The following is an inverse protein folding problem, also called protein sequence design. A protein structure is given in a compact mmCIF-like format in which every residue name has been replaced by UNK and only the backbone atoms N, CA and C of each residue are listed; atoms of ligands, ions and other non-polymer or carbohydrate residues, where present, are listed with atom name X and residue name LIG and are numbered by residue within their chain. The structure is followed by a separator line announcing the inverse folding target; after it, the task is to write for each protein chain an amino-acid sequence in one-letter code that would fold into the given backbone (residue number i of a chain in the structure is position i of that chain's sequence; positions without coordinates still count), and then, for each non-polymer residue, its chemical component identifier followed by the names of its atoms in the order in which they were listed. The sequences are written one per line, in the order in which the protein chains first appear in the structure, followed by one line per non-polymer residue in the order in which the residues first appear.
data_IF_417040291465
#
_entry.id   IF_417040291465
#
_cell.length_a   1.000
_cell.length_b   1.000
_cell.length_c   1.000
_cell.angle_alpha   90.00
_cell.angle_beta   90.00
_cell.angle_gamma   90.00
#
_symmetry.space_group_name_H-M   'P 1'
#
loop_
_entity.id
_entity.type
_entity.pdbx_description
1 polymer ?
#
# COMPACT_ATOMS: atom_id res chain seq x y z
N UNK A 1 1.06 30.73 -52.89
CA UNK A 1 1.48 31.15 -51.75
C UNK A 1 0.42 30.51 -50.81
N UNK A 2 0.69 29.75 -49.88
CA UNK A 2 0.33 28.82 -48.86
C UNK A 2 -0.87 29.19 -48.15
N UNK A 3 -1.78 28.64 -47.98
CA UNK A 3 -2.78 29.13 -47.24
C UNK A 3 -3.22 27.42 -46.07
N UNK A 4 -3.15 26.74 -45.35
CA UNK A 4 -3.46 25.83 -44.81
C UNK A 4 -4.83 26.02 -44.00
N UNK A 5 -5.76 24.89 -43.92
CA UNK A 5 -6.88 25.20 -43.57
C UNK A 5 -6.93 24.08 -42.32
N UNK A 6 -7.21 24.41 -41.20
CA UNK A 6 -6.92 23.80 -40.30
C UNK A 6 -8.17 22.58 -40.11
N UNK A 7 -7.80 20.88 -40.37
CA UNK A 7 -9.22 19.80 -40.33
C UNK A 7 -9.27 19.86 -38.53
N UNK A 8 -10.15 19.80 -37.86
CA UNK A 8 -10.43 19.00 -36.50
C UNK A 8 -10.27 17.41 -36.81
N UNK A 9 -9.83 17.19 -35.32
CA UNK A 9 -9.56 15.48 -35.38
C UNK A 9 -11.38 15.53 -34.27
N UNK A 10 -11.83 14.67 -35.13
CA UNK A 10 -13.17 13.46 -33.95
C UNK A 10 -12.28 13.17 -32.96
N UNK A 11 -13.22 12.73 -31.76
CA UNK A 11 -12.70 11.58 -30.93
C UNK A 11 -13.04 10.31 -31.10
N UNK A 12 -12.00 9.87 -30.96
CA UNK A 12 -12.33 7.94 -30.87
C UNK A 12 -13.26 7.55 -30.62
N UNK A 13 -14.03 6.59 -31.33
CA UNK A 13 -15.06 5.44 -31.37
C UNK A 13 -14.49 4.09 -30.82
N UNK A 14 -14.63 3.49 -29.84
CA UNK A 14 -14.21 2.05 -29.43
C UNK A 14 -15.33 0.97 -30.18
N UNK A 15 -14.65 -0.12 -31.22
CA UNK A 15 -15.63 -0.24 -31.52
C UNK A 15 -16.24 -2.37 -30.57
N UNK A 16 -17.86 -2.29 -30.74
CA UNK A 16 -18.34 -3.07 -30.49
C UNK A 16 -18.10 -4.39 -30.50
N UNK A 17 -17.57 -5.36 -29.85
CA UNK A 17 -17.35 -7.07 -29.98
C UNK A 17 -18.68 -8.06 -29.42
N UNK A 18 -19.16 -8.10 -30.77
CA UNK A 18 -20.34 -9.20 -31.04
C UNK A 18 -20.00 -10.88 -30.81
N UNK A 19 -20.75 -11.68 -29.52
CA UNK A 19 -20.65 -12.99 -29.06
C UNK A 19 -21.28 -14.14 -30.13
N UNK A 20 -20.38 -14.78 -30.82
CA UNK A 20 -20.49 -15.92 -30.90
C UNK A 20 -19.02 -16.64 -31.46
N UNK A 21 -19.20 -17.79 -30.39
CA UNK A 21 -18.10 -19.21 -30.35
C UNK A 21 -17.76 -19.64 -29.50
N UNK A 22 -18.17 -20.47 -28.55
CA UNK A 22 -17.90 -21.28 -28.20
C UNK A 22 -18.47 -22.88 -27.87
N UNK A 23 -18.13 -23.50 -28.89
CA UNK A 23 -18.78 -24.96 -28.83
C UNK A 23 -17.55 -26.33 -28.35
N UNK A 24 -18.05 -26.42 -27.22
CA UNK A 24 -17.75 -27.65 -26.86
C UNK A 24 -16.24 -28.55 -26.26
N UNK A 25 -15.95 -27.85 -24.95
CA UNK A 25 -15.31 -29.43 -24.89
C UNK A 25 -16.21 -29.84 -23.20
N UNK A 26 -17.16 -30.24 -23.04
CA UNK A 26 -17.60 -30.92 -22.09
C UNK A 26 -17.00 -31.97 -21.24
N UNK A 27 -16.22 -31.60 -20.33
CA UNK A 27 -15.28 -32.80 -19.44
C UNK A 27 -16.07 -32.92 -18.32
N UNK A 28 -16.37 -34.72 -18.37
CA UNK A 28 -17.04 -35.83 -17.41
C UNK A 28 -16.31 -35.13 -16.17
N UNK A 29 -17.94 -34.90 -15.30
CA UNK A 29 -17.84 -34.72 -13.52
C UNK A 29 -17.30 -35.86 -13.43
N UNK A 30 -16.34 -35.87 -12.57
CA UNK A 30 -16.05 -36.74 -11.47
C UNK A 30 -17.25 -37.78 -10.42
N UNK A 31 -17.28 -38.56 -10.28
CA UNK A 31 -18.31 -39.26 -9.50
C UNK A 31 -18.17 -38.64 -7.78
N UNK A 32 -19.25 -38.64 -7.30
CA UNK A 32 -19.61 -37.72 -5.68
C UNK A 32 -19.30 -38.75 -4.65
N UNK A 33 -18.18 -38.53 -4.49
CA UNK A 33 -17.33 -39.54 -2.91
C UNK A 33 -15.62 -38.94 -2.58
N UNK A 34 -14.99 -38.22 -3.27
CA UNK A 34 -13.70 -37.90 -3.19
C UNK A 34 -13.26 -36.28 -3.43
N UNK A 35 -14.27 -36.06 -2.39
CA UNK A 35 -13.25 -34.59 -2.07
C UNK A 35 -12.22 -34.62 -1.77
N UNK A 36 -11.27 -33.81 -2.48
CA UNK A 36 -9.74 -34.08 -2.38
C UNK A 36 -9.63 -33.08 -0.76
N UNK A 37 -8.78 -34.01 0.22
CA UNK A 37 -8.60 -33.16 1.03
C UNK A 37 -7.61 -32.24 0.99
N UNK A 38 -7.94 -30.91 0.57
CA UNK A 38 -7.23 -29.81 1.48
C UNK A 38 -5.94 -30.03 2.21
N UNK A 39 -4.84 -30.38 2.00
CA UNK A 39 -3.39 -30.05 3.03
C UNK A 39 -4.37 -29.48 3.97
N UNK A 40 -4.42 -29.98 5.44
CA UNK A 40 -4.54 -29.32 6.40
C UNK A 40 -3.17 -27.72 6.46
N UNK A 41 -3.90 -26.44 6.43
CA UNK A 41 -3.34 -25.34 6.35
C UNK A 41 -1.77 -25.49 7.19
N UNK A 42 -0.72 -25.71 6.34
CA UNK A 42 0.56 -25.71 6.44
C UNK A 42 1.29 -24.28 7.90
N UNK A 43 1.32 -24.54 8.96
CA UNK A 43 1.94 -22.85 9.25
C UNK A 43 2.69 -22.32 8.57
N UNK A 44 1.97 -21.35 8.46
CA UNK A 44 3.39 -20.35 7.47
C UNK A 44 4.41 -19.93 8.53
N UNK A 45 5.69 -21.04 8.67
CA UNK A 45 6.71 -21.01 9.40
C UNK A 45 7.60 -19.23 8.85
N UNK A 46 7.66 -18.69 10.58
CA UNK A 46 8.00 -17.53 10.46
C UNK A 46 9.23 -17.64 9.72
N UNK A 47 9.05 -16.52 8.11
CA UNK A 47 10.17 -16.33 7.26
C UNK A 47 10.95 -15.20 7.73
N UNK A 48 11.88 -15.59 9.32
CA UNK A 48 12.49 -14.44 9.83
C UNK A 48 13.49 -15.76 10.75
N UNK A 49 14.58 -15.78 9.62
CA UNK A 49 15.38 -16.69 11.05
C UNK A 49 16.38 -15.20 11.92
N UNK A 50 16.23 -15.47 13.48
CA UNK A 50 16.79 -14.72 14.07
C UNK A 50 17.97 -13.94 13.99
N UNK A 51 17.46 -12.63 14.06
CA UNK A 51 18.84 -11.79 13.89
C UNK A 51 18.74 -10.66 12.55
N UNK A 52 18.03 -9.50 13.32
CA UNK A 52 17.71 -8.29 12.52
C UNK A 52 16.02 -8.09 11.84
N UNK A 53 15.36 -7.43 13.04
CA UNK A 53 14.32 -6.80 12.61
C UNK A 53 14.65 -6.20 10.71
N UNK A 54 14.36 -6.54 9.82
CA UNK A 54 14.21 -5.52 8.70
C UNK A 54 13.47 -4.23 9.29
N UNK A 55 14.20 -3.16 9.36
CA UNK A 55 13.57 -2.17 10.13
C UNK A 55 12.85 -1.32 8.62
N UNK A 56 12.55 -2.06 7.76
CA UNK A 56 12.13 -1.27 6.22
C UNK A 56 10.47 -1.88 6.10
N UNK A 57 9.59 -1.29 5.18
CA UNK A 57 8.49 -1.90 4.80
C UNK A 57 8.88 -2.98 3.78
N UNK A 58 8.18 -4.00 4.28
CA UNK A 58 8.05 -5.35 3.06
C UNK A 58 6.92 -5.11 1.93
N UNK A 59 7.46 -5.03 0.90
CA UNK A 59 6.74 -4.48 0.13
C UNK A 59 5.64 -5.51 -0.28
N UNK A 60 5.95 -7.04 -0.18
CA UNK A 60 4.48 -8.29 0.04
C UNK A 60 4.03 -7.95 1.00
N UNK A 61 3.96 -7.75 2.30
CA UNK A 61 2.92 -7.22 3.52
C UNK A 61 2.58 -5.67 3.45
N UNK A 62 3.14 -4.84 3.41
CA UNK A 62 2.98 -3.54 3.20
C UNK A 62 2.90 -2.82 1.85
N UNK A 63 2.34 -3.14 0.77
CA UNK A 63 2.64 -2.57 -0.33
C UNK A 63 2.24 -1.00 -0.50
N UNK A 64 1.22 -0.57 0.37
CA UNK A 64 0.96 1.00 0.73
C UNK A 64 -0.35 0.65 -0.18
N UNK A 65 -1.47 0.93 1.09
CA UNK A 65 -2.88 1.05 0.31
C UNK A 65 -3.50 2.69 0.69
N UNK A 66 -4.28 3.21 -0.59
CA UNK A 66 -5.17 4.50 -0.17
C UNK A 66 -6.25 4.21 -0.09
N UNK A 67 -6.95 5.47 1.06
CA UNK A 67 -8.46 5.03 1.62
C UNK A 67 -9.35 5.58 0.66
N UNK A 68 -11.03 5.04 -0.12
CA UNK A 68 -11.42 5.19 -0.70
C UNK A 68 -12.73 5.34 -0.27
N UNK A 69 -14.26 5.95 -0.34
CA UNK A 69 -15.26 6.17 0.07
C UNK A 69 -16.25 4.88 0.52
N UNK A 70 -15.59 3.44 0.62
CA UNK A 70 -15.81 2.77 0.93
C UNK A 70 -15.34 1.98 2.50
N UNK A 71 -13.84 2.75 2.51
CA UNK A 71 -13.59 2.40 3.39
C UNK A 71 -14.73 2.51 5.19
N UNK A 72 -14.22 1.26 5.79
CA UNK A 72 -15.21 2.00 7.42
C UNK A 72 -14.73 3.06 7.66
N UNK A 73 -13.34 3.76 7.75
CA UNK A 73 -12.48 4.68 8.91
C UNK A 73 -12.87 6.10 7.39
N UNK A 74 -13.31 5.95 6.49
CA UNK A 74 -13.27 6.95 5.53
C UNK A 74 -14.77 8.06 6.02
N UNK A 75 -14.19 9.73 6.10
CA UNK A 75 -14.40 10.59 6.58
C UNK A 75 -14.98 11.68 5.94
N UNK A 76 -14.13 11.75 5.04
CA UNK A 76 -14.02 12.97 4.11
C UNK A 76 -13.43 12.95 2.76
N UNK A 77 -13.69 13.95 2.16
CA UNK A 77 -12.37 14.46 0.47
C UNK A 77 -11.87 15.48 1.35
N UNK A 78 -9.89 15.89 1.45
CA UNK A 78 -9.37 16.50 1.45
C UNK A 78 -8.76 17.38 0.02
N UNK A 79 -8.37 18.54 0.78
CA UNK A 79 -7.63 19.31 -0.43
C UNK A 79 -8.70 19.41 -1.70
N UNK A 80 -7.86 20.66 -2.55
CA UNK A 80 -8.63 20.71 -3.69
C UNK A 80 -8.48 19.49 -4.91
N UNK A 81 -7.59 18.49 -4.82
CA UNK A 81 -7.33 17.44 -5.52
C UNK A 81 -8.97 16.49 -5.13
N UNK A 82 -9.69 16.73 -3.78
CA UNK A 82 -10.61 15.70 -3.61
C UNK A 82 -9.97 14.49 -3.13
N UNK A 83 -9.32 14.37 -2.35
CA UNK A 83 -8.32 12.88 -1.80
C UNK A 83 -8.98 12.45 -0.58
N UNK A 84 -9.70 11.00 -0.64
CA UNK A 84 -10.59 10.57 0.28
C UNK A 84 -9.26 10.18 1.54
N UNK A 85 -10.21 10.84 2.67
CA UNK A 85 -9.37 10.93 3.63
C UNK A 85 -10.05 9.74 4.68
N UNK A 86 -9.04 9.16 5.53
CA UNK A 86 -9.20 7.93 6.33
C UNK A 86 -9.06 8.53 7.86
N UNK A 87 -9.64 8.63 9.14
CA UNK A 87 -9.34 9.31 10.05
C UNK A 87 -8.79 8.10 11.36
N UNK A 88 -7.60 8.06 11.52
CA UNK A 88 -7.02 7.48 12.03
C UNK A 88 -7.78 6.10 13.19
N UNK A 89 -7.19 5.05 13.04
CA UNK A 89 -8.23 4.33 13.65
C UNK A 89 -7.16 2.61 13.60
N UNK A 90 -6.41 2.24 15.02
CA UNK A 90 -6.02 1.14 14.55
C UNK A 90 -5.63 0.51 15.85
N UNK A 91 -6.41 -0.58 16.21
CA UNK A 91 -6.59 -0.90 17.54
C UNK A 91 -5.10 -1.95 17.78
N UNK A 92 -5.19 -2.11 18.76
CA UNK A 92 -3.97 -2.92 20.01
C UNK A 92 -4.32 -4.62 19.02
N UNK A 93 -5.03 -4.94 18.50
CA UNK A 93 -5.51 -6.60 18.16
C UNK A 93 -4.98 -6.23 16.16
N UNK A 94 -5.06 -5.29 16.15
CA UNK A 94 -4.20 -4.95 14.20
C UNK A 94 -3.22 -4.76 15.10
N UNK A 95 -2.45 -4.19 15.95
CA UNK A 95 -1.08 -3.91 16.04
C UNK A 95 -0.34 -5.30 16.06
N UNK A 96 -1.11 -6.31 17.04
CA UNK A 96 -0.74 -7.35 17.08
C UNK A 96 -0.45 -8.30 16.00
N UNK A 97 -1.55 -7.96 14.72
CA UNK A 97 -1.75 -9.01 13.56
C UNK A 97 0.05 -8.80 12.84
N UNK A 98 -0.12 -6.99 13.14
CA UNK A 98 1.18 -6.40 12.03
C UNK A 98 2.36 -7.16 12.77
N UNK A 99 2.31 -6.64 14.06
CA UNK A 99 3.65 -7.92 14.87
C UNK A 99 4.14 -9.13 15.00
N UNK A 100 2.48 -10.04 14.26
CA UNK A 100 3.08 -11.35 13.82
C UNK A 100 3.56 -11.31 12.49
N UNK A 101 3.09 -10.58 11.69
CA UNK A 101 3.26 -10.92 10.17
C UNK A 101 5.10 -10.11 9.85
N UNK A 102 5.79 -9.40 10.80
CA UNK A 102 6.61 -8.95 10.79
C UNK A 102 7.78 -9.79 11.47
N UNK A 103 7.21 -10.98 12.10
CA UNK A 103 7.84 -11.90 13.10
C UNK A 103 8.53 -10.63 14.46
N UNK A 104 7.68 -9.41 14.93
CA UNK A 104 8.22 -8.71 16.16
C UNK A 104 7.34 -8.91 17.03
N UNK A 105 8.55 -9.77 17.87
CA UNK A 105 7.59 -10.12 19.60
C UNK A 105 6.61 -8.91 20.10
N UNK A 106 5.77 -9.15 20.50
CA UNK A 106 4.58 -8.54 21.09
C UNK A 106 5.15 -7.61 22.04
N UNK A 107 6.04 -8.09 22.99
CA UNK A 107 7.05 -7.56 24.43
C UNK A 107 7.73 -6.69 23.56
N UNK A 108 8.06 -6.50 22.50
CA UNK A 108 9.29 -5.47 21.99
C UNK A 108 8.35 -4.31 21.20
N UNK A 109 6.83 -4.47 21.38
CA UNK A 109 6.36 -3.48 20.42
C UNK A 109 6.36 -1.93 20.82
N UNK A 110 6.61 -1.59 21.90
CA UNK A 110 6.89 -0.36 22.25
C UNK A 110 8.04 0.45 21.67
N UNK A 111 8.92 -0.52 20.59
CA UNK A 111 10.02 0.03 20.10
C UNK A 111 9.74 0.23 18.95
N UNK A 112 8.53 0.66 18.42
CA UNK A 112 8.17 0.84 17.50
C UNK A 112 7.03 1.47 16.98
N UNK A 113 6.62 2.34 15.95
CA UNK A 113 5.52 3.17 15.60
C UNK A 113 4.85 2.19 14.74
N UNK A 114 3.32 1.69 14.79
CA UNK A 114 2.60 0.81 13.74
C UNK A 114 2.71 1.99 12.56
N UNK A 115 2.95 2.28 11.84
CA UNK A 115 3.43 3.59 11.04
C UNK A 115 2.36 2.94 9.93
N UNK A 116 2.07 3.75 8.73
CA UNK A 116 1.38 3.93 7.55
C UNK A 116 2.59 4.62 6.57
N UNK A 117 2.69 3.63 5.84
CA UNK A 117 3.61 3.31 4.61
C UNK A 117 3.64 4.45 3.78
N UNK A 118 1.90 4.86 3.70
CA UNK A 118 0.95 5.80 3.10
C UNK A 118 0.69 6.26 4.09
N UNK A 119 0.82 8.06 3.94
CA UNK A 119 0.26 8.78 5.31
C UNK A 119 -0.90 9.09 4.82
N UNK A 120 -1.70 9.09 6.25
CA UNK A 120 -3.18 9.08 6.02
C UNK A 120 -3.79 10.26 5.32
N UNK A 121 -2.90 11.71 5.34
CA UNK A 121 -2.99 13.12 4.70
C UNK A 121 -2.75 12.90 3.35
N UNK A 122 -1.80 11.53 2.92
CA UNK A 122 -1.94 11.69 1.40
C UNK A 122 -3.17 10.94 1.13
N UNK A 123 -3.85 10.07 1.77
CA UNK A 123 -5.08 9.94 1.32
C UNK A 123 -4.69 8.33 1.63
N UNK A 124 -3.77 7.44 2.31
CA UNK A 124 -3.27 6.32 2.77
C UNK A 124 -4.79 6.00 3.66
N UNK A 125 -4.86 4.46 3.63
CA UNK A 125 -5.96 3.98 4.33
C UNK A 125 -5.07 3.32 5.87
N UNK A 126 -6.31 2.53 6.90
CA UNK A 126 -5.81 2.02 7.85
C UNK A 126 -5.93 0.47 7.84
N UNK A 127 -5.68 0.27 6.06
CA UNK A 127 -5.34 -1.61 6.11
C UNK A 127 -4.12 -1.93 6.46
N UNK A 128 -4.23 -2.92 6.94
CA UNK A 128 -3.31 -3.64 7.68
C UNK A 128 -2.10 -3.84 6.73
N UNK A 129 -2.48 -3.87 5.51
CA UNK A 129 -1.35 -3.92 4.06
C UNK A 129 -0.68 -2.26 3.63
N UNK A 130 -1.32 -1.72 4.13
CA UNK A 130 -0.60 -0.27 5.04
C UNK A 130 0.28 0.05 5.99
N UNK A 131 0.31 -0.39 6.95
CA UNK A 131 1.10 -0.62 8.15
C UNK A 131 1.80 -1.56 8.63
N UNK A 132 3.35 -0.94 9.12
CA UNK A 132 4.33 -1.76 9.67
C UNK A 132 4.57 -1.15 10.71
N UNK A 133 5.21 -2.20 11.16
CA UNK A 133 6.04 -1.63 12.82
C UNK A 133 7.48 -0.97 12.13
N UNK A 134 7.48 0.81 12.43
CA UNK A 134 8.40 1.67 12.29
C UNK A 134 9.28 1.69 13.38
N UNK A 135 10.46 1.72 13.10
CA UNK A 135 11.35 2.14 14.98
C UNK A 135 11.23 3.73 14.95
N UNK A 136 10.76 3.72 15.90
CA UNK A 136 10.62 5.45 16.71
C UNK A 136 11.64 6.39 16.38
N UNK A 137 12.83 6.13 15.83
CA UNK A 137 13.75 7.20 15.51
C UNK A 137 13.55 7.51 13.31
N UNK A 138 13.00 6.60 12.90
CA UNK A 138 12.68 6.78 11.62
C UNK A 138 11.13 7.08 11.53
N UNK A 139 10.41 6.72 12.34
CA UNK A 139 9.16 7.75 12.20
C UNK A 139 8.94 9.09 12.78
N UNK A 140 9.86 9.42 13.88
CA UNK A 140 10.35 10.82 14.01
C UNK A 140 10.61 11.72 12.70
N UNK A 141 11.42 10.80 12.05
CA UNK A 141 12.04 11.26 10.84
C UNK A 141 11.05 11.66 9.34
N UNK A 142 10.34 10.60 9.22
CA UNK A 142 8.81 10.40 8.40
C UNK A 142 8.21 11.67 8.34
N UNK A 143 7.85 11.75 10.10
CA UNK A 143 7.33 12.56 10.14
C UNK A 143 6.96 14.24 9.48
N UNK A 144 8.84 14.25 9.68
CA UNK A 144 8.79 15.86 9.32
C UNK A 144 8.53 16.21 7.96
N UNK A 145 8.73 15.15 6.81
CA UNK A 145 8.13 14.85 5.75
C UNK A 145 6.61 14.92 5.50
N UNK A 146 6.29 14.25 6.73
CA UNK A 146 4.87 13.83 5.87
C UNK A 146 4.18 15.12 6.46
N UNK A 147 4.34 16.27 7.73
CA UNK A 147 4.08 17.23 7.77
C UNK A 147 4.22 18.96 6.36
N UNK A 148 5.27 18.53 5.53
CA UNK A 148 5.66 19.32 4.70
C UNK A 148 4.72 18.63 3.33
N UNK A 149 4.84 17.32 3.28
CA UNK A 149 3.57 16.87 2.35
C UNK A 149 2.27 17.66 2.19
N UNK A 150 1.89 17.27 3.54
CA UNK A 150 0.34 17.73 3.86
C UNK A 150 0.14 18.82 3.46
N UNK A 151 1.03 19.61 4.11
CA UNK A 151 0.71 21.21 3.69
C UNK A 151 1.22 21.97 2.17
N UNK A 152 1.47 21.26 1.73
CA UNK A 152 1.73 20.92 0.31
C UNK A 152 0.72 20.55 -0.78
N UNK A 153 0.06 19.83 -0.21
CA UNK A 153 -1.04 19.27 -0.57
C UNK A 153 -2.65 20.11 -0.18
N UNK A 154 -2.18 20.82 0.85
CA UNK A 154 -3.08 21.82 1.20
C UNK A 154 -3.33 23.32 -0.07
N UNK A 155 -2.14 23.33 0.07
CA UNK A 155 -1.80 24.58 -1.28
C UNK A 155 -1.36 24.48 -1.99
N UNK A 156 -2.05 23.04 -2.82
CA UNK A 156 -2.10 22.31 -4.07
C UNK A 156 -0.65 22.53 -5.64
N UNK A 157 0.60 22.68 -4.15
CA UNK A 157 1.69 22.85 -4.81
C UNK A 157 2.30 21.59 -5.27
N UNK A 158 2.01 19.99 -5.09
CA UNK A 158 1.80 19.20 -5.40
C UNK A 158 0.38 17.85 -5.34
N UNK A 159 0.38 17.55 -6.35
CA UNK A 159 -1.03 16.17 -6.36
C UNK A 159 -0.48 14.98 -5.41
N UNK A 160 -1.29 14.40 -5.77
CA UNK A 160 -1.38 13.09 -3.91
C UNK A 160 -0.30 12.33 -5.47
N UNK A 161 -0.49 12.42 -6.49
CA UNK A 161 0.52 11.11 -7.21
C UNK A 161 2.02 11.44 -6.91
N UNK A 162 2.05 12.79 -7.25
CA UNK A 162 3.61 13.39 -6.93
C UNK A 162 4.28 12.97 -5.24
N UNK A 163 3.04 13.52 -4.16
CA UNK A 163 3.43 13.34 -2.47
C UNK A 163 3.64 11.52 -2.46
N UNK A 164 2.91 10.80 -3.22
CA UNK A 164 2.81 9.22 -2.86
C UNK A 164 4.41 9.13 -3.33
N UNK A 165 4.41 9.25 -4.14
CA UNK A 165 5.89 8.94 -5.13
C UNK A 165 6.90 9.53 -4.17
N UNK A 166 6.98 10.95 -3.44
CA UNK A 166 7.65 11.54 -2.59
C UNK A 166 8.09 10.46 -1.13
N UNK A 167 6.84 10.31 -0.70
CA UNK A 167 7.02 9.79 0.56
C UNK A 167 7.43 7.90 0.08
N UNK A 168 7.29 7.46 -0.87
CA UNK A 168 7.72 5.87 -1.08
C UNK A 168 9.65 6.09 -1.48
N UNK A 169 9.61 7.43 -2.14
CA UNK A 169 11.32 7.85 -2.57
C UNK A 169 11.81 8.01 -1.36
N UNK A 170 11.52 8.40 -0.26
CA UNK A 170 12.19 8.86 0.89
C UNK A 170 12.14 7.56 1.91
N UNK A 171 11.43 6.60 1.56
CA UNK A 171 11.25 5.31 2.34
C UNK A 171 12.27 4.39 1.78
N UNK A 172 12.39 4.46 0.44
CA UNK A 172 13.44 3.76 -0.56
C UNK A 172 15.01 4.22 0.01
N UNK A 173 15.03 5.78 0.03
CA UNK A 173 16.26 5.88 0.54
C UNK A 173 16.99 6.05 2.30
N UNK A 174 15.28 6.16 2.87
CA UNK A 174 15.73 5.68 4.29
C UNK A 174 16.83 4.48 4.27
N UNK A 175 16.14 3.25 3.69
CA UNK A 175 16.68 2.46 3.53
C UNK A 175 17.96 2.02 3.44
N UNK A 176 18.92 2.62 2.07
CA UNK A 176 19.28 2.45 1.38
C UNK A 176 20.62 3.09 2.54
N UNK A 177 20.28 4.19 3.00
CA UNK A 177 21.47 4.77 4.29
C UNK A 177 21.66 4.04 4.72
N UNK A 178 20.58 3.54 6.10
CA UNK A 178 21.06 2.51 7.09
C UNK A 178 21.51 1.35 6.84
N UNK A 179 20.87 0.55 5.16
CA UNK A 179 22.06 -0.58 4.87
C UNK A 179 23.85 -0.57 4.78
N UNK A 180 24.07 0.98 4.06
CA UNK A 180 25.29 1.77 4.19
C UNK A 180 25.73 1.64 5.33
N UNK A 181 25.04 2.08 6.49
CA UNK A 181 25.91 2.78 7.87
C UNK A 181 25.94 1.12 8.68
N UNK A 182 24.93 -0.03 8.41
CA UNK A 182 25.27 -1.12 9.04
C UNK A 182 26.36 -1.90 8.46
N UNK A 183 26.65 -1.48 6.82
CA UNK A 183 28.08 -2.64 6.89
C UNK A 183 29.41 -1.19 6.84
N UNK A 184 29.35 -0.69 7.43
CA UNK A 184 30.84 0.47 7.62
C UNK A 184 31.25 -0.20 9.39
N UNK A 185 30.28 -0.89 9.81
CA UNK A 185 31.01 -1.56 11.63
C UNK A 185 31.31 -3.07 11.30
#
# INVERSE_FOLDING_TARGET
MSGLTVLAQEPGTWPPQSPTAILSAARALPPAGQLPTLPAAAAIEPIHAKGRWESAPNPTLTPGILCTASDKDYTERRYPEQIAYCRRNLSTDEKKVVSRRYGVPWDQHHLYQFDHLLSLCLGGSNDLRNIWPMPYADARAKAKLEFQLCERLKRAEVTQEQAVREELSWVAESIRIRAAASSSR
#
